data_IF_450011163401
#
_entry.id   IF_450011163401
#
_cell.length_a   1.000
_cell.length_b   1.000
_cell.length_c   1.000
_cell.angle_alpha   90.00
_cell.angle_beta   90.00
_cell.angle_gamma   90.00
#
_symmetry.space_group_name_H-M   'P 1'
#
loop_
_entity.id
_entity.type
_entity.pdbx_description
1 polymer ?
#
# COMPACT_ATOMS: atom_id res chain seq x y z
N UNK A 1 24.74 -25.45 -26.93
CA UNK A 1 24.24 -24.40 -26.24
C UNK A 1 24.32 -23.27 -26.35
N UNK A 2 23.64 -22.01 -26.45
CA UNK A 2 23.98 -20.53 -27.06
C UNK A 2 25.09 -19.93 -26.02
N UNK A 3 26.13 -19.42 -26.14
CA UNK A 3 27.11 -19.11 -25.79
C UNK A 3 26.78 -17.52 -24.98
N UNK A 4 25.88 -17.95 -23.98
CA UNK A 4 25.78 -17.18 -22.80
C UNK A 4 26.05 -17.20 -21.63
N UNK A 5 26.56 -16.21 -20.95
CA UNK A 5 27.30 -16.30 -19.80
C UNK A 5 26.20 -16.99 -18.58
N UNK A 6 27.18 -17.97 -17.58
CA UNK A 6 25.92 -18.70 -16.91
C UNK A 6 25.17 -17.22 -15.94
N UNK A 7 25.61 -15.93 -15.87
CA UNK A 7 25.14 -15.38 -14.78
C UNK A 7 23.54 -14.72 -15.95
N UNK A 8 23.49 -14.37 -17.83
CA UNK A 8 22.95 -14.35 -18.23
C UNK A 8 21.92 -15.14 -18.47
N UNK A 9 22.45 -16.70 -18.39
CA UNK A 9 21.32 -17.82 -18.01
C UNK A 9 19.99 -17.45 -17.02
N UNK A 10 21.14 -17.13 -15.93
CA UNK A 10 20.09 -16.94 -14.75
C UNK A 10 19.23 -15.67 -14.46
N UNK A 11 19.56 -14.85 -15.45
CA UNK A 11 18.72 -13.31 -14.94
C UNK A 11 17.73 -13.92 -16.09
N UNK A 12 17.64 -14.79 -17.58
CA UNK A 12 16.78 -14.84 -18.69
C UNK A 12 15.90 -15.68 -17.49
N UNK A 13 16.33 -17.00 -17.08
CA UNK A 13 15.38 -17.73 -16.08
C UNK A 13 14.78 -17.17 -15.10
N UNK A 14 15.57 -16.24 -14.32
CA UNK A 14 14.71 -15.39 -13.39
C UNK A 14 13.34 -14.38 -13.88
N UNK A 15 13.81 -13.93 -15.17
CA UNK A 15 13.18 -13.24 -16.08
C UNK A 15 11.43 -14.07 -16.95
N UNK A 16 11.99 -15.04 -16.51
CA UNK A 16 10.82 -16.24 -17.32
C UNK A 16 10.12 -16.60 -16.32
N UNK A 17 10.40 -16.75 -14.78
CA UNK A 17 9.94 -17.52 -13.69
C UNK A 17 8.87 -16.30 -13.21
N UNK A 18 9.52 -14.93 -13.74
CA UNK A 18 8.47 -13.52 -13.01
C UNK A 18 7.54 -13.58 -13.97
N UNK A 19 7.35 -13.83 -15.14
CA UNK A 19 6.38 -13.47 -15.91
C UNK A 19 5.32 -14.78 -16.62
N UNK A 20 6.17 -16.21 -15.61
CA UNK A 20 5.34 -17.18 -15.24
C UNK A 20 4.14 -17.38 -14.32
N UNK A 21 4.90 -16.61 -12.93
CA UNK A 21 4.26 -16.15 -11.79
C UNK A 21 3.16 -15.30 -12.34
N UNK A 22 3.25 -13.92 -13.31
CA UNK A 22 2.14 -13.00 -13.43
C UNK A 22 1.23 -14.02 -14.08
N UNK A 23 1.48 -15.00 -14.98
CA UNK A 23 0.43 -15.70 -15.97
C UNK A 23 -0.25 -16.24 -15.33
N UNK A 24 0.53 -17.45 -14.01
CA UNK A 24 -0.23 -18.01 -12.89
C UNK A 24 -1.31 -17.39 -12.36
N UNK A 25 -1.13 -16.20 -11.75
CA UNK A 25 -2.07 -15.02 -11.11
C UNK A 25 -3.08 -15.00 -12.22
N UNK A 26 -2.51 -13.83 -13.14
CA UNK A 26 -3.57 -13.38 -14.00
C UNK A 26 -4.73 -13.95 -14.49
N UNK A 27 -4.24 -15.37 -15.42
CA UNK A 27 -4.39 -15.82 -16.68
C UNK A 27 -5.30 -17.24 -16.14
N UNK A 28 -4.40 -17.81 -15.59
CA UNK A 28 -4.54 -19.07 -14.72
C UNK A 28 -5.49 -18.80 -13.35
N UNK A 29 -5.84 -17.60 -12.57
CA UNK A 29 -6.42 -17.04 -11.58
C UNK A 29 -5.45 -18.00 -10.22
N UNK A 30 -4.70 -18.98 -10.41
CA UNK A 30 -3.80 -19.45 -9.32
C UNK A 30 -3.57 -18.87 -8.07
N UNK A 31 -3.87 -18.93 -7.18
CA UNK A 31 -3.44 -18.55 -5.76
C UNK A 31 -2.22 -17.76 -5.91
N UNK A 32 -2.17 -16.45 -5.13
CA UNK A 32 -0.65 -15.98 -5.21
C UNK A 32 0.45 -16.62 -4.70
N UNK A 33 0.06 -17.26 -3.82
CA UNK A 33 0.73 -17.81 -2.41
C UNK A 33 1.30 -19.47 -3.33
N UNK A 34 0.16 -19.87 -3.94
CA UNK A 34 0.75 -21.34 -4.33
C UNK A 34 1.18 -20.75 -5.37
N UNK A 35 1.01 -20.21 -6.60
CA UNK A 35 2.00 -19.42 -7.50
C UNK A 35 3.17 -19.16 -7.34
N UNK A 36 3.51 -18.28 -6.02
CA UNK A 36 4.82 -18.68 -5.48
C UNK A 36 5.84 -19.65 -5.33
N UNK A 37 5.04 -20.02 -4.68
CA UNK A 37 5.91 -21.63 -4.35
C UNK A 37 6.10 -22.78 -5.61
N UNK A 38 5.11 -22.56 -7.00
CA UNK A 38 5.28 -22.75 -8.08
C UNK A 38 6.69 -22.34 -8.99
N UNK A 39 6.59 -21.00 -8.54
CA UNK A 39 7.85 -19.86 -9.06
C UNK A 39 8.94 -20.05 -8.75
N UNK A 40 9.18 -20.63 -7.41
CA UNK A 40 9.96 -21.05 -6.57
C UNK A 40 10.64 -22.38 -7.02
N UNK A 41 9.84 -23.21 -6.60
CA UNK A 41 10.23 -24.56 -7.12
C UNK A 41 10.80 -24.44 -8.63
N UNK A 42 10.30 -23.76 -9.58
CA UNK A 42 10.33 -23.80 -10.81
C UNK A 42 11.72 -23.32 -10.80
N UNK A 43 12.06 -22.15 -10.80
CA UNK A 43 13.71 -21.06 -10.91
C UNK A 43 14.90 -22.10 -9.75
N UNK A 44 14.44 -23.02 -8.92
CA UNK A 44 15.31 -23.30 -8.12
C UNK A 44 15.77 -24.67 -9.12
N UNK A 45 14.71 -25.75 -9.86
CA UNK A 45 15.09 -26.75 -10.93
C UNK A 45 15.84 -25.82 -11.99
N UNK A 46 15.54 -25.02 -12.75
CA UNK A 46 16.05 -24.63 -13.80
C UNK A 46 17.50 -23.93 -13.79
N UNK A 47 17.82 -23.26 -12.60
CA UNK A 47 18.93 -22.79 -12.53
C UNK A 47 20.03 -24.09 -11.70
N UNK A 48 19.34 -25.54 -11.94
CA UNK A 48 20.20 -26.77 -11.45
C UNK A 48 20.46 -26.85 -9.53
N UNK A 49 19.78 -26.28 -9.10
CA UNK A 49 19.94 -26.52 -7.81
C UNK A 49 19.14 -28.03 -7.48
N UNK A 50 19.84 -28.98 -6.35
CA UNK A 50 19.38 -29.77 -5.74
C UNK A 50 18.12 -30.06 -5.13
N UNK A 51 17.04 -30.58 -5.13
CA UNK A 51 15.90 -30.90 -4.86
C UNK A 51 15.68 -30.47 -3.44
N UNK A 52 16.73 -30.76 -2.22
CA UNK A 52 17.07 -30.98 -1.58
C UNK A 52 17.13 -29.32 -0.94
N UNK A 53 17.80 -28.52 -1.51
CA UNK A 53 18.36 -27.27 -1.30
C UNK A 53 17.11 -26.17 -1.99
N UNK A 54 16.62 -26.42 -2.89
CA UNK A 54 15.59 -26.15 -2.90
C UNK A 54 14.60 -25.53 -1.96
N UNK A 55 13.63 -26.76 -1.32
CA UNK A 55 12.67 -26.71 0.08
C UNK A 55 13.58 -26.19 0.61
N UNK A 56 14.72 -26.47 0.93
CA UNK A 56 15.92 -25.73 2.38
C UNK A 56 15.32 -23.91 1.91
N UNK A 57 16.25 -23.96 1.11
CA UNK A 57 16.14 -22.31 0.89
C UNK A 57 14.94 -21.47 0.61
N UNK A 58 13.71 -22.29 -0.07
CA UNK A 58 12.13 -21.66 0.33
C UNK A 58 11.87 -21.61 1.67
N UNK A 59 12.08 -22.48 2.56
CA UNK A 59 12.30 -22.16 4.52
C UNK A 59 12.96 -21.40 4.57
N UNK A 60 14.05 -21.32 4.61
CA UNK A 60 14.70 -20.63 5.19
C UNK A 60 14.81 -18.81 4.26
N UNK A 61 14.40 -18.94 3.20
CA UNK A 61 13.41 -17.39 2.56
C UNK A 61 12.45 -16.99 3.23
N UNK A 62 11.18 -17.35 3.39
CA UNK A 62 10.19 -17.69 3.89
C UNK A 62 10.02 -17.50 5.53
N UNK A 63 10.97 -18.12 6.12
CA UNK A 63 11.15 -18.33 7.47
C UNK A 63 12.14 -16.51 7.81
N UNK A 64 12.64 -16.68 7.25
CA UNK A 64 13.66 -15.08 7.54
C UNK A 64 12.74 -14.19 7.63
N UNK A 65 12.09 -14.00 6.45
CA UNK A 65 11.55 -12.55 6.11
C UNK A 65 9.95 -12.79 6.76
N UNK A 66 9.62 -13.81 6.98
CA UNK A 66 8.09 -14.11 8.20
C UNK A 66 8.81 -13.52 9.80
N UNK A 67 9.84 -13.80 10.06
CA UNK A 67 10.54 -13.71 11.34
C UNK A 67 10.75 -12.61 11.68
N UNK A 68 11.37 -11.72 10.52
CA UNK A 68 11.78 -10.39 10.95
C UNK A 68 10.00 -9.60 10.39
N UNK A 69 9.58 -9.65 9.37
CA UNK A 69 8.69 -8.66 9.13
C UNK A 69 7.44 -8.75 10.17
N UNK A 70 6.88 -10.23 9.99
CA UNK A 70 5.65 -11.10 10.87
C UNK A 70 5.45 -10.38 12.17
N UNK A 71 6.60 -10.06 13.06
CA UNK A 71 6.23 -9.50 14.44
C UNK A 71 5.39 -8.33 14.26
N UNK A 72 6.52 -7.23 13.33
CA UNK A 72 6.35 -6.28 13.23
C UNK A 72 4.96 -5.80 12.49
N UNK A 73 4.94 -6.66 11.71
CA UNK A 73 3.17 -6.30 10.76
C UNK A 73 2.16 -6.68 12.23
N UNK A 74 2.36 -8.02 13.04
CA UNK A 74 1.05 -8.16 13.92
C UNK A 74 1.00 -7.00 15.31
N UNK A 75 1.90 -6.56 15.58
CA UNK A 75 2.25 -5.35 16.29
C UNK A 75 1.65 -4.05 16.02
N UNK A 76 1.91 -3.76 14.13
CA UNK A 76 1.33 -2.94 13.65
C UNK A 76 0.17 -2.72 13.10
N UNK A 77 -0.81 -4.17 13.04
CA UNK A 77 -1.86 -4.02 12.71
C UNK A 77 -2.53 -3.94 13.79
N UNK A 78 -2.17 -4.37 15.02
CA UNK A 78 -3.13 -4.60 16.38
C UNK A 78 -2.79 -3.05 16.85
N UNK A 79 -1.67 -1.72 16.68
CA UNK A 79 -1.88 -0.50 17.39
C UNK A 79 -2.86 0.17 16.00
N UNK A 80 -2.97 -0.55 14.57
CA UNK A 80 -3.49 0.18 13.80
C UNK A 80 -4.99 -0.18 13.96
N UNK A 81 -5.54 -1.42 14.31
CA UNK A 81 -6.75 -1.38 15.14
C UNK A 81 -7.44 -0.68 16.23
N UNK A 82 -6.32 -0.61 17.17
CA UNK A 82 -6.69 0.23 18.16
C UNK A 82 -7.34 1.14 18.51
N UNK A 83 -6.31 2.26 17.18
CA UNK A 83 -6.29 3.57 16.84
C UNK A 83 -7.78 3.79 15.90
N UNK A 84 -7.98 2.65 15.22
CA UNK A 84 -9.11 2.76 14.11
C UNK A 84 -10.77 2.29 15.34
N UNK A 85 -10.66 1.22 15.94
CA UNK A 85 -11.61 1.14 17.05
C UNK A 85 -12.09 2.54 18.04
N UNK A 86 -10.67 3.06 18.58
CA UNK A 86 -10.85 4.15 19.35
C UNK A 86 -11.38 5.31 19.08
N UNK A 87 -11.79 5.68 17.73
CA UNK A 87 -12.17 6.53 16.78
C UNK A 87 -10.93 7.40 16.70
N UNK A 88 -9.59 6.99 16.98
CA UNK A 88 -8.77 8.46 16.78
C UNK A 88 -8.58 8.45 15.50
N UNK A 89 -8.47 7.98 14.53
CA UNK A 89 -8.00 8.07 13.02
C UNK A 89 -9.13 9.12 12.35
N UNK A 90 -10.44 8.96 12.90
CA UNK A 90 -11.60 10.09 12.56
C UNK A 90 -11.54 11.32 13.00
N UNK A 91 -10.84 11.14 14.40
CA UNK A 91 -10.68 12.50 15.19
C UNK A 91 -9.50 13.22 14.55
N UNK A 92 -8.41 12.51 14.05
CA UNK A 92 -7.27 12.99 13.26
C UNK A 92 -8.07 13.82 11.79
N UNK A 93 -8.50 13.31 11.54
CA UNK A 93 -9.38 13.49 10.35
C UNK A 93 -10.28 14.57 10.66
N UNK A 94 -11.47 14.66 11.39
CA UNK A 94 -11.88 15.77 11.54
C UNK A 94 -11.41 17.51 12.26
N UNK A 95 -10.45 16.89 12.86
CA UNK A 95 -9.19 17.92 13.39
C UNK A 95 -8.71 18.32 11.92
N UNK A 96 -8.01 17.96 11.10
CA UNK A 96 -7.50 18.51 9.94
C UNK A 96 -8.40 19.35 9.07
N UNK A 97 -9.57 18.57 8.48
CA UNK A 97 -10.14 19.15 7.75
C UNK A 97 -10.99 20.43 8.08
N UNK A 98 -11.42 20.61 9.96
CA UNK A 98 -11.58 21.97 10.48
C UNK A 98 -10.91 22.91 10.31
N UNK A 99 -9.52 22.41 10.34
CA UNK A 99 -8.28 23.63 10.34
C UNK A 99 -7.76 24.36 8.86
N UNK A 100 -7.98 23.23 8.07
CA UNK A 100 -7.57 24.44 6.85
C UNK A 100 -8.58 24.73 6.29
N UNK A 101 -10.10 24.26 6.44
CA UNK A 101 -11.39 24.63 5.95
C UNK A 101 -11.52 24.27 4.62
N UNK A 102 -12.70 24.78 4.12
CA UNK A 102 -13.58 23.99 3.21
C UNK A 102 -12.39 24.31 1.86
N UNK A 103 -11.57 25.30 1.41
CA UNK A 103 -10.93 25.87 0.20
C UNK A 103 -9.67 24.57 0.44
N UNK A 104 -9.60 24.56 1.42
CA UNK A 104 -7.89 23.49 1.28
C UNK A 104 -8.07 21.97 1.69
N UNK A 105 -9.53 21.62 1.80
CA UNK A 105 -9.92 20.45 2.14
C UNK A 105 -9.05 19.17 1.20
N UNK A 106 -8.64 19.52 0.30
CA UNK A 106 -7.99 18.25 -0.27
C UNK A 106 -6.64 17.95 0.00
N UNK A 107 -5.99 19.66 0.97
CA UNK A 107 -4.71 19.16 1.50
C UNK A 107 -5.19 18.44 2.77
N UNK A 108 -6.09 18.47 3.51
CA UNK A 108 -6.37 18.23 4.54
C UNK A 108 -6.67 16.83 4.65
N UNK A 109 -7.66 16.45 3.71
CA UNK A 109 -7.93 15.14 3.05
C UNK A 109 -6.37 13.85 2.88
N UNK A 110 -5.34 14.89 2.27
CA UNK A 110 -4.07 13.64 2.25
C UNK A 110 -3.23 13.94 3.31
N UNK A 111 -2.96 14.92 3.89
CA UNK A 111 -2.58 15.05 5.42
C UNK A 111 -3.17 13.91 6.42
N UNK A 112 -4.41 14.21 6.62
CA UNK A 112 -5.21 13.15 7.36
C UNK A 112 -4.99 11.56 7.14
N UNK A 113 -5.12 11.45 5.71
CA UNK A 113 -4.36 10.34 5.20
C UNK A 113 -3.07 9.31 5.11
N UNK A 114 -1.78 10.81 5.10
CA UNK A 114 -0.99 10.58 5.25
C UNK A 114 -0.35 10.05 7.01
N UNK A 115 -0.97 10.62 8.16
CA UNK A 115 -0.97 10.84 8.89
C UNK A 115 -2.12 9.13 9.70
N UNK A 116 -2.87 9.30 9.42
CA UNK A 116 -3.75 7.97 9.98
C UNK A 116 -3.15 6.66 9.40
N UNK A 117 -2.10 6.60 7.79
CA UNK A 117 -1.70 5.80 7.05
C UNK A 117 -0.51 5.32 8.00
N UNK A 118 0.48 5.93 8.79
CA UNK A 118 1.28 5.41 9.02
C UNK A 118 1.11 4.33 10.30
N UNK A 119 0.54 4.07 11.28
CA UNK A 119 0.13 3.56 12.05
C UNK A 119 -1.15 2.04 11.43
N UNK A 120 -1.53 2.20 10.28
CA UNK A 120 -2.67 1.30 9.10
C UNK A 120 -2.06 1.27 8.34
N UNK A 121 -2.37 0.17 8.18
CA UNK A 121 -2.34 -0.58 6.56
C UNK A 121 -3.32 0.51 5.54
N UNK A 122 -2.60 0.40 4.34
CA UNK A 122 -3.65 1.30 2.80
C UNK A 122 -5.38 0.75 3.07
N UNK A 123 -5.44 -0.98 3.35
CA UNK A 123 -6.53 -1.10 3.13
C UNK A 123 -7.60 -0.67 4.43
N UNK A 124 -7.17 -0.84 5.23
CA UNK A 124 -8.04 -0.39 6.59
C UNK A 124 -8.25 1.22 6.40
N UNK A 125 -7.06 1.87 6.47
CA UNK A 125 -7.16 3.43 6.55
C UNK A 125 -8.01 3.88 5.18
N UNK A 126 -7.99 3.02 4.29
CA UNK A 126 -9.32 3.83 2.63
C UNK A 126 -10.14 3.08 3.24
N UNK A 127 -11.03 2.31 3.78
CA UNK A 127 -12.22 1.71 4.11
C UNK A 127 -12.84 2.44 5.95
N UNK A 128 -11.90 2.55 6.46
CA UNK A 128 -11.84 3.96 7.09
C UNK A 128 -12.22 5.25 7.02
N UNK A 129 -11.37 5.76 6.07
CA UNK A 129 -11.83 7.08 5.64
C UNK A 129 -12.96 7.08 4.40
N UNK A 130 -13.30 6.63 3.59
CA UNK A 130 -13.88 6.55 2.55
C UNK A 130 -15.06 6.95 2.70
N UNK A 131 -16.22 6.80 3.75
CA UNK A 131 -17.35 7.28 4.40
C UNK A 131 -16.58 9.14 4.57
N UNK A 132 -15.59 9.66 4.88
CA UNK A 132 -15.56 10.53 4.96
C UNK A 132 -15.08 11.60 3.84
N UNK A 133 -14.84 10.47 2.82
CA UNK A 133 -14.58 11.39 1.20
C UNK A 133 -15.80 11.87 0.89
N UNK A 134 -16.65 11.11 1.24
CA UNK A 134 -18.34 11.44 0.90
C UNK A 134 -19.03 12.86 1.18
N UNK A 135 -18.81 12.11 2.73
CA UNK A 135 -18.99 13.12 3.55
C UNK A 135 -18.75 14.87 3.19
N UNK A 136 -17.74 14.80 3.17
CA UNK A 136 -16.73 16.19 2.87
C UNK A 136 -16.85 16.77 1.53
N UNK A 137 -16.56 16.07 0.43
CA UNK A 137 -17.52 16.10 -1.13
C UNK A 137 -18.53 16.93 -1.22
N UNK A 138 -19.54 16.15 -0.30
CA UNK A 138 -21.22 16.52 -0.29
C UNK A 138 -21.14 18.47 0.33
N UNK A 139 -20.48 18.32 1.42
CA UNK A 139 -20.61 19.62 2.32
C UNK A 139 -19.59 20.73 1.89
N UNK A 140 -18.58 20.37 1.17
CA UNK A 140 -17.95 21.24 0.57
C UNK A 140 -18.31 21.67 -0.59
N UNK A 141 -19.17 20.65 -1.55
CA UNK A 141 -19.44 21.14 -3.13
C UNK A 141 -18.13 20.82 -4.16
N UNK A 142 -17.08 20.04 -3.31
CA UNK A 142 -15.64 20.31 -4.27
C UNK A 142 -15.81 18.25 -4.99
N UNK A 143 -15.68 17.95 -5.96
CA UNK A 143 -15.68 16.52 -6.47
C UNK A 143 -15.00 15.98 -5.63
N UNK A 144 -15.40 14.37 -5.79
CA UNK A 144 -14.98 13.12 -5.04
C UNK A 144 -13.50 13.01 -5.51
N UNK A 145 -13.46 13.37 -6.50
CA UNK A 145 -11.88 12.86 -7.27
C UNK A 145 -10.48 14.27 -6.82
N UNK A 146 -11.28 14.95 -6.76
CA UNK A 146 -10.55 16.10 -5.99
C UNK A 146 -10.29 15.71 -4.48
N UNK A 147 -11.32 14.82 -3.52
CA UNK A 147 -11.09 14.85 -2.36
C UNK A 147 -10.07 13.20 -2.35
N UNK A 148 -10.71 12.39 -3.18
CA UNK A 148 -10.70 11.08 -3.27
C UNK A 148 -9.12 10.83 -3.89
N UNK A 149 -8.23 11.53 -4.81
CA UNK A 149 -7.07 11.38 -4.90
C UNK A 149 -5.74 11.21 -3.77
N UNK A 150 -6.22 12.82 -3.29
CA UNK A 150 -5.46 12.66 -2.01
C UNK A 150 -5.78 11.80 -1.10
N UNK A 151 -6.47 11.53 -0.65
CA UNK A 151 -6.64 10.17 0.33
C UNK A 151 -5.76 9.43 -0.20
N UNK A 152 -6.03 8.66 -1.20
CA UNK A 152 -5.07 7.19 -1.86
C UNK A 152 -3.97 7.51 -1.79
N UNK A 153 -3.27 9.06 -2.35
CA UNK A 153 -1.90 9.21 -2.41
C UNK A 153 -1.07 8.95 -1.41
N UNK A 154 -2.09 9.92 0.48
CA UNK A 154 -1.29 10.02 1.32
C UNK A 154 -0.98 8.83 1.99
N UNK A 155 -1.91 7.64 1.59
CA UNK A 155 -2.29 6.17 2.20
C UNK A 155 -1.02 5.43 1.21
N UNK A 156 -1.40 5.91 0.11
CA UNK A 156 -0.07 4.78 -0.95
C UNK A 156 1.51 5.30 -0.42
N UNK A 157 1.49 6.92 -0.34
CA UNK A 157 2.73 6.96 -0.36
C UNK A 157 3.28 6.53 1.35
N UNK A 158 2.73 6.78 2.15
CA UNK A 158 3.44 6.33 3.47
C UNK A 158 3.45 4.92 3.52
N UNK A 159 2.30 3.96 3.06
CA UNK A 159 2.51 2.57 2.53
C UNK A 159 3.45 2.10 1.93
N UNK A 160 3.90 2.55 0.71
CA UNK A 160 5.19 2.36 0.23
C UNK A 160 6.72 2.45 0.57
N UNK A 161 6.78 3.77 1.44
CA UNK A 161 8.05 4.60 1.58
C UNK A 161 7.92 4.35 3.00
N UNK A 162 7.30 4.10 4.22
CA UNK A 162 7.34 4.62 5.67
C UNK A 162 7.29 3.06 6.09
N UNK A 163 8.28 2.60 7.11
CA UNK A 163 7.99 1.80 7.94
C UNK A 163 7.07 1.81 9.12
N UNK A 164 6.01 1.32 9.61
CA UNK A 164 6.04 -0.24 9.38
C UNK A 164 5.79 -1.01 8.40
N UNK A 165 5.23 -0.50 7.21
CA UNK A 165 4.73 -0.92 6.24
C UNK A 165 5.77 -2.69 5.78
N UNK A 166 5.16 -3.69 5.06
CA UNK A 166 5.79 -4.89 4.58
C UNK A 166 6.60 -4.51 3.56
N UNK A 167 6.29 -3.58 2.77
CA UNK A 167 7.37 -3.03 1.64
C UNK A 167 9.17 -2.94 1.93
N UNK A 168 8.41 -1.47 2.72
CA UNK A 168 9.64 -0.92 3.39
C UNK A 168 10.75 -1.87 4.60
N UNK A 169 10.37 -2.68 5.25
CA UNK A 169 10.48 -4.02 5.77
C UNK A 169 11.41 -5.00 5.30
N UNK A 170 10.76 -4.75 4.01
CA UNK A 170 11.37 -5.91 3.68
C UNK A 170 12.35 -5.81 2.80
N UNK A 171 12.51 -4.53 2.48
CA UNK A 171 13.61 -3.98 1.69
C UNK A 171 14.86 -3.70 2.72
N UNK A 172 14.71 -3.21 4.19
CA UNK A 172 15.28 -2.89 4.87
C UNK A 172 16.34 -4.30 5.54
N UNK A 173 15.55 -5.50 5.72
CA UNK A 173 16.05 -6.84 5.56
C UNK A 173 16.51 -7.28 4.34
N UNK A 174 16.68 -7.13 4.08
CA UNK A 174 17.20 -7.51 2.28
C UNK A 174 18.86 -6.60 1.94
N UNK A 175 18.33 -5.29 2.05
CA UNK A 175 19.38 -4.15 2.19
C UNK A 175 20.33 -3.99 3.51
N UNK A 176 20.48 -5.02 4.48
CA UNK A 176 20.52 -4.59 6.04
C UNK A 176 20.55 -2.77 6.15
N UNK A 177 19.60 -1.87 5.98
CA UNK A 177 19.44 -0.72 5.99
C UNK A 177 19.13 -0.51 7.39
N UNK A 178 19.41 0.89 7.84
CA UNK A 178 18.74 1.40 9.06
C UNK A 178 17.67 1.61 9.48
N UNK A 179 16.64 0.87 10.54
CA UNK A 179 14.89 1.41 10.20
C UNK A 179 14.89 2.13 10.89
N UNK A 180 15.46 2.79 11.31
CA UNK A 180 15.27 4.91 12.46
C UNK A 180 15.72 6.03 11.00
N UNK A 181 16.69 5.54 10.10
CA UNK A 181 17.09 6.14 8.81
C UNK A 181 15.91 5.96 7.73
N UNK A 182 15.29 4.93 7.33
CA UNK A 182 14.35 4.73 6.56
C UNK A 182 13.29 5.38 6.70
N UNK A 183 12.72 5.27 7.81
CA UNK A 183 11.63 6.12 8.47
C UNK A 183 11.59 7.44 8.34
N UNK A 184 13.43 7.90 8.86
CA UNK A 184 13.43 9.90 8.49
C UNK A 184 13.58 9.70 6.92
N UNK A 185 13.72 9.01 5.91
CA UNK A 185 14.04 9.34 4.77
C UNK A 185 12.71 9.04 4.13
N UNK A 186 11.79 8.09 4.50
CA UNK A 186 11.16 7.62 4.06
C UNK A 186 9.64 8.64 4.28
N UNK A 187 9.58 9.45 5.45
CA UNK A 187 8.61 10.31 5.71
C UNK A 187 8.92 11.51 4.99
N UNK A 188 10.59 12.45 4.34
CA UNK A 188 10.94 13.09 3.36
C UNK A 188 10.45 12.85 2.23
N UNK A 189 10.33 11.69 1.88
CA UNK A 189 9.85 11.80 0.58
C UNK A 189 8.75 11.18 0.22
N UNK A 190 7.96 10.73 1.48
CA UNK A 190 6.79 10.17 1.11
C UNK A 190 5.83 11.47 1.12
N UNK A 191 6.35 12.41 1.97
CA UNK A 191 5.12 13.92 1.90
C UNK A 191 5.40 14.67 0.62
N UNK A 192 6.18 14.71 -0.12
CA UNK A 192 6.22 15.83 -1.52
C UNK A 192 5.66 15.44 -2.61
N UNK A 193 5.97 13.30 -2.49
CA UNK A 193 5.23 12.51 -3.18
C UNK A 193 4.04 12.38 -3.08
N UNK A 194 3.63 12.45 -1.62
CA UNK A 194 1.84 12.91 -1.45
C UNK A 194 0.93 13.74 -1.95
N UNK A 195 2.25 15.11 -1.68
CA UNK A 195 1.54 15.99 -2.44
C UNK A 195 1.50 16.24 -3.54
N UNK A 196 2.19 16.21 -4.14
CA UNK A 196 1.77 15.78 -5.70
C UNK A 196 1.39 14.88 -6.54
N UNK A 197 1.06 13.52 -6.24
CA UNK A 197 0.39 12.68 -6.43
C UNK A 197 -0.72 13.13 -5.84
N UNK A 198 -1.23 13.68 -5.16
CA UNK A 198 -2.84 13.91 -4.29
C UNK A 198 -3.10 15.40 -4.49
N UNK A 199 -3.07 16.42 -3.80
CA UNK A 199 -3.56 17.34 -3.64
C UNK A 199 -3.62 17.93 -5.40
N UNK A 200 -2.30 18.26 -5.89
CA UNK A 200 -2.20 18.79 -7.38
C UNK A 200 -2.58 18.05 -8.20
N UNK A 201 -2.57 16.93 -8.49
CA UNK A 201 -2.54 15.80 -9.41
C UNK A 201 -3.90 15.56 -9.73
N UNK A 202 -4.84 15.28 -8.05
CA UNK A 202 -6.39 15.55 -8.17
C UNK A 202 -6.73 16.84 -8.37
N UNK A 203 -6.25 17.89 -7.99
CA UNK A 203 -6.73 19.63 -8.45
C UNK A 203 -6.81 19.58 -10.30
N UNK A 204 -6.04 19.02 -10.59
CA UNK A 204 -5.92 19.18 -12.00
C UNK A 204 -6.53 17.69 -12.68
N UNK A 205 -6.92 16.76 -12.18
CA UNK A 205 -7.83 15.49 -12.89
C UNK A 205 -8.98 16.15 -12.96
N UNK A 206 -9.37 16.77 -11.78
CA UNK A 206 -11.05 17.22 -11.18
C UNK A 206 -11.67 18.44 -12.35
N UNK A 207 -10.50 18.62 -12.76
CA UNK A 207 -10.83 19.67 -14.08
C UNK A 207 -11.74 18.74 -15.63
N UNK A 208 -11.24 17.83 -15.59
CA UNK A 208 -11.45 16.87 -16.82
C UNK A 208 -12.57 16.09 -16.58
N UNK A 209 -12.88 15.75 -15.21
CA UNK A 209 -13.58 14.55 -14.40
C UNK A 209 -14.66 15.28 -13.64
N UNK A 210 -15.19 15.61 -14.14
CA UNK A 210 -16.67 17.22 -12.64
C UNK A 210 -17.08 15.85 -12.51
N UNK A 211 -17.24 15.35 -11.05
CA UNK A 211 -18.52 14.06 -10.76
C UNK A 211 -18.96 15.07 -8.83
N UNK A 212 -19.84 15.34 -8.85
CA UNK A 212 -20.26 15.28 -7.13
C UNK A 212 -20.79 13.75 -7.02
N UNK A 213 -20.97 13.28 -5.68
CA UNK A 213 -21.62 12.37 -5.23
C UNK A 213 -23.17 12.38 -5.82
N UNK A 214 -23.71 11.44 -5.74
CA UNK A 214 -25.08 11.34 -5.66
C UNK A 214 -25.69 11.23 -4.28
N UNK A 215 -26.83 12.05 -4.13
CA UNK A 215 -27.53 11.68 -2.60
C UNK A 215 -27.35 10.18 -1.88
N UNK A 216 -28.22 9.45 -2.77
CA UNK A 216 -28.41 8.05 -2.82
C UNK A 216 -27.17 7.39 -2.65
N UNK A 217 -26.13 7.90 -3.09
CA UNK A 217 -24.81 7.11 -2.95
C UNK A 217 -24.34 7.17 -1.29
N UNK A 218 -24.54 8.57 -1.10
CA UNK A 218 -23.74 9.16 0.13
C UNK A 218 -24.41 8.56 1.12
N UNK A 219 -25.92 8.71 1.26
CA UNK A 219 -27.30 7.88 2.28
C UNK A 219 -26.74 6.56 2.09
N UNK A 220 -26.52 5.44 1.34
CA UNK A 220 -26.08 4.19 1.16
C UNK A 220 -25.02 3.77 2.11
N UNK A 221 -23.94 4.64 1.49
CA UNK A 221 -22.38 4.59 2.61
C UNK A 221 -22.65 4.81 3.92
N UNK A 222 -23.57 6.05 4.14
CA UNK A 222 -23.91 6.48 5.52
C UNK A 222 -24.71 5.94 6.44
N UNK A 223 -25.21 4.69 6.01
CA UNK A 223 -26.60 4.03 6.66
C UNK A 223 -25.91 2.63 7.17
N UNK A 224 -24.52 2.21 6.43
CA UNK A 224 -24.03 1.02 6.76
C UNK A 224 -24.20 0.76 8.02
N UNK A 225 -24.74 -0.17 8.70
CA UNK A 225 -24.53 -0.23 10.36
C UNK A 225 -23.05 -0.87 10.71
N UNK A 226 -22.79 -0.50 11.56
CA UNK A 226 -21.05 -1.00 12.04
C UNK A 226 -21.43 -2.07 12.77
N UNK A 227 -21.57 -2.94 11.99
CA UNK A 227 -21.51 -4.68 12.34
C UNK A 227 -20.31 -5.23 12.90
#
# INVERSE_FOLDING_TARGET
>A
MFGMSHDAYLLLDALVTIIGLIVLITRFKVHPFIALIIAAGFLGLTSGMPVEKIVKSFQDGFGGVLGFVGVILALGTMLGKLMADSGGADQIARTLIRAFGKERVHWSMMLAAFLVGIPLFFEIGFILLIPLVFIVARRSGVSLIKIGIPLLAGLSAVHGLVPPHPGPLLAIGVFGADIGKTILYGLIVALPTAAIAGPLFGALVSRYIPGTPSAELVEQIAHEPET
#
